data_IF_451260289767
#
_entry.id   IF_451260289767
#
_cell.length_a   1.000
_cell.length_b   1.000
_cell.length_c   1.000
_cell.angle_alpha   90.00
_cell.angle_beta   90.00
_cell.angle_gamma   90.00
#
_symmetry.space_group_name_H-M   'P 1'
#
loop_
_entity.id
_entity.type
_entity.pdbx_description
1 polymer ?
#
# COMPACT_ATOMS: atom_id res chain seq x y z
N UNK A 1 31.23 -18.60 54.44
CA UNK A 1 29.75 -18.32 53.65
C UNK A 1 29.81 -16.69 53.88
N UNK A 2 30.02 -15.41 53.45
CA UNK A 2 29.32 -14.39 53.31
C UNK A 2 30.05 -13.50 52.65
N UNK A 3 30.04 -13.30 51.54
CA UNK A 3 30.47 -11.81 50.83
C UNK A 3 30.07 -10.58 51.50
N UNK A 4 31.08 -10.15 51.80
CA UNK A 4 31.27 -8.43 52.45
C UNK A 4 30.11 -7.88 51.91
N UNK A 5 29.36 -7.39 52.53
CA UNK A 5 28.22 -6.68 51.77
C UNK A 5 28.42 -5.03 50.64
N UNK A 6 29.44 -4.86 50.96
CA UNK A 6 30.13 -3.97 49.94
C UNK A 6 30.20 -4.43 48.74
N UNK A 7 30.68 -5.67 48.47
CA UNK A 7 30.47 -6.89 47.50
C UNK A 7 29.10 -6.60 46.46
N UNK A 8 27.85 -6.94 47.74
CA UNK A 8 26.59 -7.06 47.09
C UNK A 8 26.05 -5.32 46.41
N UNK A 9 26.62 -4.55 47.23
CA UNK A 9 26.36 -3.10 46.86
C UNK A 9 26.98 -3.30 45.79
N UNK A 10 28.46 -2.93 45.68
CA UNK A 10 28.72 -2.82 44.17
C UNK A 10 28.37 -3.63 42.76
N UNK A 11 28.09 -5.25 43.43
CA UNK A 11 27.82 -5.84 42.28
C UNK A 11 25.96 -5.72 41.66
N UNK A 12 25.25 -5.10 42.66
CA UNK A 12 24.11 -4.77 42.48
C UNK A 12 23.80 -2.96 41.64
N UNK A 13 24.71 -2.40 42.12
CA UNK A 13 25.03 -1.20 41.72
C UNK A 13 25.55 -0.92 40.04
N UNK A 14 26.57 -1.96 39.51
CA UNK A 14 27.00 -1.94 38.56
C UNK A 14 26.10 -2.95 37.83
N UNK A 15 25.26 -3.92 37.94
CA UNK A 15 24.09 -4.60 37.20
C UNK A 15 22.88 -3.43 36.67
N UNK A 16 22.58 -2.83 37.78
CA UNK A 16 21.60 -1.38 37.34
C UNK A 16 22.22 -0.64 36.58
N UNK A 17 23.43 -0.11 36.44
CA UNK A 17 23.96 0.72 35.76
C UNK A 17 24.41 0.39 34.37
N UNK A 18 24.32 -1.05 33.86
CA UNK A 18 24.87 -2.01 32.90
C UNK A 18 23.42 -2.01 32.32
N UNK A 19 21.98 -2.12 33.03
CA UNK A 19 20.89 -2.38 31.97
C UNK A 19 20.24 -0.58 31.68
N UNK A 20 20.55 0.16 32.96
CA UNK A 20 20.15 1.50 32.40
C UNK A 20 21.01 2.32 31.02
N UNK A 21 22.52 2.02 30.89
CA UNK A 21 23.12 2.13 29.65
C UNK A 21 22.84 1.66 28.71
N UNK A 22 22.45 -0.11 28.14
CA UNK A 22 21.60 -0.85 27.63
C UNK A 22 20.18 -0.11 27.55
N UNK A 23 19.02 0.16 28.06
CA UNK A 23 18.28 1.03 27.78
C UNK A 23 18.35 2.21 27.58
N UNK A 24 18.69 2.84 27.62
CA UNK A 24 19.56 4.06 27.10
C UNK A 24 20.04 4.38 25.64
N UNK A 25 21.15 3.61 25.87
CA UNK A 25 21.23 3.12 24.33
C UNK A 25 20.52 2.71 23.39
N UNK A 26 19.44 1.67 23.76
CA UNK A 26 18.12 1.30 22.67
C UNK A 26 17.94 2.32 22.88
N UNK A 27 17.29 3.25 23.50
CA UNK A 27 16.46 4.59 22.95
C UNK A 27 17.12 5.88 22.30
N UNK A 28 18.39 5.78 22.06
CA UNK A 28 19.24 6.75 21.07
C UNK A 28 19.25 5.94 20.00
N UNK A 29 18.62 4.75 19.60
CA UNK A 29 17.98 3.87 18.28
C UNK A 29 16.73 3.57 18.03
N UNK A 30 16.45 4.71 17.56
CA UNK A 30 15.13 4.72 16.97
C UNK A 30 14.58 3.43 16.46
N UNK A 31 12.87 2.88 16.72
CA UNK A 31 12.67 2.11 15.80
C UNK A 31 12.34 2.49 14.12
N UNK A 32 12.98 1.60 13.52
CA UNK A 32 13.16 2.24 12.45
C UNK A 32 11.74 1.64 11.74
N UNK A 33 10.90 2.52 10.95
CA UNK A 33 9.90 1.84 10.29
C UNK A 33 10.20 1.96 8.89
N UNK A 34 10.47 0.22 8.52
CA UNK A 34 10.96 0.17 7.03
C UNK A 34 10.02 0.53 6.49
N UNK A 35 9.86 1.68 5.24
CA UNK A 35 8.72 1.72 4.14
C UNK A 35 8.85 0.76 3.01
N UNK A 36 7.83 0.21 2.67
CA UNK A 36 8.00 -0.58 1.88
C UNK A 36 8.93 0.44 0.76
N UNK A 37 9.46 0.10 -0.39
CA UNK A 37 10.11 0.62 -1.69
C UNK A 37 8.82 1.04 -2.84
N UNK A 38 8.81 2.65 -2.83
CA UNK A 38 8.12 2.99 -4.24
C UNK A 38 7.83 2.13 -5.24
N UNK A 39 8.39 1.29 -5.69
CA UNK A 39 8.50 0.92 -6.55
C UNK A 39 8.88 -0.82 -6.13
N UNK A 40 7.46 -1.64 -7.00
CA UNK A 40 7.94 -3.06 -6.54
C UNK A 40 6.92 -3.77 -7.67
N UNK A 41 7.68 -5.27 -7.81
CA UNK A 41 7.12 -6.53 -8.48
C UNK A 41 6.01 -7.18 -7.62
N UNK A 42 4.97 -6.93 -8.53
CA UNK A 42 3.89 -7.31 -8.41
C UNK A 42 3.21 -9.21 -8.52
N UNK A 43 4.30 -9.25 -9.86
CA UNK A 43 4.18 -10.95 -10.02
C UNK A 43 4.19 -10.64 -11.82
N UNK A 44 3.82 -11.80 -12.35
CA UNK A 44 4.00 -12.51 -13.43
C UNK A 44 2.30 -11.78 -13.92
N UNK A 45 2.10 -11.24 -15.27
CA UNK A 45 1.24 -10.47 -15.77
C UNK A 45 0.33 -11.61 -16.05
N UNK A 46 0.25 -13.34 -16.10
CA UNK A 46 -0.72 -14.10 -16.05
C UNK A 46 -0.93 -14.32 -14.23
N UNK A 47 -0.65 -13.83 -13.60
CA UNK A 47 -1.15 -14.15 -12.37
C UNK A 47 -2.59 -13.26 -12.12
N UNK A 48 -2.72 -12.22 -13.40
CA UNK A 48 -3.57 -11.68 -13.16
C UNK A 48 -4.96 -12.00 -14.02
N UNK A 49 -6.10 -12.38 -13.40
CA UNK A 49 -6.98 -13.14 -13.82
C UNK A 49 -8.30 -11.74 -14.34
N UNK A 50 -8.73 -12.01 -15.64
CA UNK A 50 -9.60 -10.92 -16.07
C UNK A 50 -10.94 -10.45 -15.18
N UNK A 51 -10.80 -9.61 -14.98
CA UNK A 51 -12.60 -9.09 -14.15
C UNK A 51 -11.94 -9.52 -12.18
N UNK A 52 -10.87 -9.36 -12.30
CA UNK A 52 -10.07 -9.70 -10.50
C UNK A 52 -9.60 -8.51 -10.11
N UNK A 53 -10.28 -8.24 -8.59
CA UNK A 53 -9.17 -7.31 -8.54
C UNK A 53 -8.29 -8.25 -7.11
N UNK A 54 -7.19 -7.86 -7.29
CA UNK A 54 -6.07 -8.48 -6.31
C UNK A 54 -5.75 -7.59 -5.03
N UNK A 55 -6.31 -7.94 -3.64
CA UNK A 55 -5.88 -7.55 -2.49
C UNK A 55 -4.60 -7.33 -1.95
N UNK A 56 -3.90 -8.67 -2.16
CA UNK A 56 -2.57 -8.93 -1.53
C UNK A 56 -1.36 -7.50 -1.24
N UNK A 57 -2.05 -6.59 -2.25
CA UNK A 57 -1.04 -5.63 -1.94
C UNK A 57 -1.20 -4.10 -1.55
N UNK A 58 -2.66 -4.47 -1.12
CA UNK A 58 -3.28 -3.47 -0.02
C UNK A 58 -2.33 -3.04 1.47
N UNK A 59 -2.34 -4.29 2.46
CA UNK A 59 -1.49 -4.12 3.70
C UNK A 59 -0.05 -3.49 3.58
N UNK A 60 0.47 -3.93 2.63
CA UNK A 60 1.76 -3.51 2.11
C UNK A 60 2.12 -2.40 1.65
N UNK A 61 1.38 -2.49 0.24
CA UNK A 61 1.61 -0.87 -0.52
C UNK A 61 0.71 -0.16 -0.88
N UNK A 62 -0.78 -0.74 -0.27
CA UNK A 62 -1.77 0.31 -0.39
C UNK A 62 -1.98 0.32 -1.48
N UNK A 63 -1.90 -0.68 -2.94
CA UNK A 63 -2.58 -1.05 -3.70
C UNK A 63 -3.45 -2.24 -3.77
N UNK A 64 -4.44 -1.61 -5.09
CA UNK A 64 -5.21 -2.88 -5.70
C UNK A 64 -4.64 -2.91 -7.53
N UNK A 65 -4.41 -4.16 -7.48
CA UNK A 65 -4.26 -4.37 -8.93
C UNK A 65 -5.62 -5.04 -9.50
N UNK A 66 -6.26 -3.98 -10.83
CA UNK A 66 -7.63 -4.51 -11.16
C UNK A 66 -6.68 -5.50 -12.83
N UNK A 67 -7.74 -6.15 -13.17
CA UNK A 67 -7.62 -6.29 -14.59
C UNK A 67 -8.91 -6.76 -14.64
N UNK A 68 -9.31 -5.02 -15.59
CA UNK A 68 -10.89 -4.56 -15.74
C UNK A 68 -11.24 -3.85 -17.28
N UNK A 69 -12.46 -3.91 -17.52
CA UNK A 69 -12.71 -3.08 -18.42
C UNK A 69 -12.85 -1.62 -17.86
N UNK A 70 -12.39 -0.72 -19.10
CA UNK A 70 -12.49 1.02 -19.11
C UNK A 70 -12.61 1.70 -20.05
N UNK A 71 -13.97 1.97 -20.18
CA UNK A 71 -14.16 2.53 -21.86
C UNK A 71 -14.02 1.30 -23.02
N UNK A 72 -14.18 0.29 -22.74
CA UNK A 72 -14.43 -0.90 -23.78
C UNK A 72 -12.96 -1.41 -24.20
N UNK A 73 -12.03 -1.08 -23.32
CA UNK A 73 -10.74 -1.65 -23.55
C UNK A 73 -9.75 -2.39 -22.17
N UNK A 74 -9.82 -3.74 -22.69
CA UNK A 74 -9.61 -4.49 -21.19
C UNK A 74 -8.07 -4.31 -20.87
N UNK A 75 -7.77 -3.59 -19.49
CA UNK A 75 -6.22 -3.13 -19.40
C UNK A 75 -6.42 -3.84 -17.53
N UNK A 76 -4.76 -3.48 -17.28
CA UNK A 76 -4.69 -4.11 -15.83
C UNK A 76 -3.96 -2.62 -15.49
N UNK A 77 -4.58 -2.42 -14.19
CA UNK A 77 -4.56 -0.78 -13.78
C UNK A 77 -3.99 -1.16 -12.24
N UNK A 78 -3.42 -0.27 -11.58
CA UNK A 78 -3.29 0.05 -9.68
C UNK A 78 -4.08 1.37 -8.98
N UNK A 79 -4.91 0.72 -8.87
CA UNK A 79 -5.70 1.59 -8.04
C UNK A 79 -5.15 1.79 -6.63
N UNK A 80 -4.66 3.34 -6.25
CA UNK A 80 -4.33 3.79 -4.85
C UNK A 80 -5.33 3.26 -3.96
N UNK A 81 -5.41 3.27 -3.15
CA UNK A 81 -6.08 2.79 -2.24
C UNK A 81 -6.88 3.70 -1.09
N UNK A 82 -6.59 5.28 -1.40
CA UNK A 82 -6.76 6.25 -0.27
C UNK A 82 -7.93 6.84 -1.07
N UNK A 83 -8.85 6.83 -0.41
CA UNK A 83 -10.35 7.69 -0.42
C UNK A 83 -9.79 8.77 -1.04
N UNK A 84 -10.76 9.79 -1.95
CA UNK A 84 -10.16 10.64 -2.54
C UNK A 84 -11.24 12.10 -1.85
N UNK A 85 -12.05 11.60 -0.88
CA UNK A 85 -12.38 12.89 0.27
C UNK A 85 -11.58 13.01 1.66
N UNK A 86 -11.01 11.84 2.32
CA UNK A 86 -10.65 12.59 3.49
C UNK A 86 -9.26 11.32 3.72
N UNK A 87 -9.15 10.77 2.71
CA UNK A 87 -7.70 10.11 3.24
C UNK A 87 -7.92 8.34 3.37
N UNK A 88 -9.00 8.12 3.62
CA UNK A 88 -9.62 6.81 4.24
C UNK A 88 -9.55 5.72 3.75
N UNK A 89 -9.56 4.32 3.92
CA UNK A 89 -8.91 3.03 3.06
C UNK A 89 -10.14 2.28 2.71
N UNK A 90 -11.26 2.75 1.47
CA UNK A 90 -11.99 1.96 1.12
C UNK A 90 -11.94 0.45 1.19
N UNK A 91 -12.92 -0.48 1.38
CA UNK A 91 -12.80 -2.15 1.16
C UNK A 91 -13.51 -2.25 -0.03
N UNK A 92 -12.92 -3.22 -0.55
CA UNK A 92 -13.35 -4.15 -1.83
C UNK A 92 -14.34 -5.17 -1.39
N UNK A 93 -15.69 -5.02 -2.00
CA UNK A 93 -16.51 -5.76 -1.59
C UNK A 93 -17.11 -6.73 -2.89
N UNK A 94 -16.50 -8.26 -2.45
CA UNK A 94 -16.65 -9.56 -3.43
C UNK A 94 -18.40 -9.38 -4.24
N UNK A 95 -19.11 -9.73 -3.25
CA UNK A 95 -20.10 -9.82 -3.74
C UNK A 95 -20.95 -8.83 -4.44
N UNK A 96 -20.23 -7.15 -4.09
CA UNK A 96 -21.13 -6.08 -5.08
C UNK A 96 -20.18 -5.64 -6.42
N UNK A 97 -19.23 -6.04 -6.40
CA UNK A 97 -18.07 -5.38 -7.10
C UNK A 97 -17.57 -4.22 -7.19
N UNK A 98 -17.89 -3.41 -5.93
CA UNK A 98 -17.40 -2.19 -5.65
C UNK A 98 -16.59 -1.83 -4.57
N UNK A 99 -15.65 -1.04 -4.30
CA UNK A 99 -15.04 -0.21 -3.37
C UNK A 99 -16.09 1.22 -2.12
N UNK A 100 -16.21 -0.01 -1.08
CA UNK A 100 -17.06 0.73 0.26
C UNK A 100 -16.32 1.75 1.06
N UNK A 101 -15.99 2.98 1.24
CA UNK A 101 -15.68 3.58 1.88
C UNK A 101 -16.60 3.89 3.77
N UNK A 102 -16.07 3.28 4.38
CA UNK A 102 -16.53 2.93 6.22
C UNK A 102 -16.52 4.36 6.63
N UNK A 103 -15.42 5.42 6.32
CA UNK A 103 -15.88 6.34 7.32
C UNK A 103 -16.68 7.39 6.80
N UNK A 104 -16.92 7.71 5.62
CA UNK A 104 -18.59 8.72 5.09
C UNK A 104 -18.93 8.02 3.96
N UNK A 105 -19.00 7.38 3.92
CA UNK A 105 -20.14 6.09 2.22
C UNK A 105 -19.47 6.22 1.35
N UNK A 106 -18.17 6.92 0.85
CA UNK A 106 -18.10 7.12 -0.43
C UNK A 106 -17.61 5.30 -0.97
N UNK A 107 -18.13 5.57 -2.48
CA UNK A 107 -18.13 4.42 -3.22
C UNK A 107 -17.60 4.51 -4.96
N UNK A 108 -17.22 3.71 -5.19
CA UNK A 108 -16.57 3.42 -5.97
C UNK A 108 -16.68 2.36 -7.09
N UNK A 109 -16.61 2.10 -8.17
CA UNK A 109 -17.15 0.94 -9.30
C UNK A 109 -15.57 0.62 -9.24
N UNK A 110 -15.78 -0.63 -9.83
CA UNK A 110 -13.93 -1.37 -9.77
C UNK A 110 -13.32 -0.72 -10.97
N UNK A 111 -13.55 0.09 -11.57
CA UNK A 111 -12.95 0.64 -12.19
C UNK A 111 -11.86 2.11 -11.52
N UNK A 112 -12.92 2.62 -10.38
CA UNK A 112 -12.06 3.43 -9.98
C UNK A 112 -13.52 4.66 -9.44
N UNK A 113 -13.85 4.65 -10.68
CA UNK A 113 -14.99 5.92 -10.54
C UNK A 113 -16.12 6.05 -9.24
N UNK A 114 -15.92 7.21 -8.86
CA UNK A 114 -16.73 7.40 -7.82
C UNK A 114 -18.49 7.85 -8.69
N UNK A 115 -19.27 7.36 -7.18
CA UNK A 115 -20.54 7.36 -7.61
C UNK A 115 -21.61 7.50 -6.71
N UNK A 116 -21.29 7.40 -5.28
CA UNK A 116 -21.80 7.63 -4.65
C UNK A 116 -20.88 8.22 -3.06
N UNK A 117 -21.65 9.06 -2.47
CA UNK A 117 -21.31 9.64 -1.39
C UNK A 117 -20.24 10.99 -1.14
N UNK A 118 -18.98 11.22 -0.55
CA UNK A 118 -18.70 12.80 -0.64
C UNK A 118 -17.70 12.93 -1.32
N UNK A 119 -17.01 11.59 -1.88
CA UNK A 119 -16.11 11.36 -2.76
C UNK A 119 -15.73 12.89 -3.99
N UNK A 120 -14.98 13.93 -4.31
CA UNK A 120 -15.54 14.76 -5.45
C UNK A 120 -14.62 13.73 -6.66
N UNK A 121 -14.02 12.97 -6.59
CA UNK A 121 -13.59 12.29 -7.36
C UNK A 121 -12.80 11.12 -7.65
N UNK A 122 -12.75 10.26 -8.82
CA UNK A 122 -12.30 8.89 -9.04
C UNK A 122 -11.08 8.42 -8.08
N UNK A 123 -10.78 7.26 -7.62
CA UNK A 123 -9.63 6.93 -7.10
C UNK A 123 -8.46 7.39 -7.86
N UNK A 124 -7.15 7.34 -7.51
CA UNK A 124 -5.91 7.59 -8.48
C UNK A 124 -5.50 6.15 -9.01
N UNK A 125 -4.73 6.20 -9.97
CA UNK A 125 -4.18 5.17 -10.52
C UNK A 125 -2.55 5.08 -10.14
N UNK A 126 -2.02 4.24 -9.78
CA UNK A 126 -0.20 4.29 -9.65
C UNK A 126 0.38 4.19 -11.37
N UNK A 127 1.60 4.44 -11.38
CA UNK A 127 2.30 4.05 -13.12
C UNK A 127 2.41 2.46 -12.72
N UNK A 128 2.29 2.35 -13.92
CA UNK A 128 2.25 0.28 -13.98
C UNK A 128 3.22 0.07 -15.53
N UNK A 129 3.72 -0.65 -15.31
CA UNK A 129 4.34 -1.25 -17.02
C UNK A 129 4.99 -2.91 -16.63
N UNK A 130 5.09 -3.30 -17.40
CA UNK A 130 5.52 -4.13 -17.84
C UNK A 130 7.45 -4.63 -17.42
N UNK A 131 7.93 -5.11 -16.45
CA UNK A 131 9.46 -5.04 -16.36
C UNK A 131 10.13 -6.28 -17.70
N UNK A 132 11.32 -6.20 -17.50
CA UNK A 132 12.39 -6.88 -18.80
C UNK A 132 12.30 -8.08 -18.83
N UNK A 133 11.69 -8.95 -17.30
CA UNK A 133 11.74 -9.87 -16.32
C UNK A 133 10.12 -10.41 -16.60
N UNK A 134 9.14 -9.84 -17.76
CA UNK A 134 7.81 -10.13 -17.63
C UNK A 134 6.65 -10.03 -16.49
N UNK A 135 7.69 -9.44 -15.27
CA UNK A 135 6.60 -9.14 -14.06
C UNK A 135 6.21 -7.78 -14.26
N UNK A 136 4.68 -7.71 -14.14
CA UNK A 136 4.74 -5.99 -13.62
C UNK A 136 5.04 -5.68 -12.25
N UNK A 137 5.49 -4.52 -12.77
CA UNK A 137 5.98 -3.08 -11.79
C UNK A 137 5.22 -2.44 -11.71
N UNK A 138 4.89 -1.99 -10.61
CA UNK A 138 4.09 -0.94 -10.06
C UNK A 138 4.85 0.24 -9.35
N UNK A 139 4.91 1.23 -9.72
CA UNK A 139 5.63 2.48 -8.98
C UNK A 139 4.81 3.85 -8.50
N UNK A 140 4.70 3.86 -7.04
CA UNK A 140 3.46 4.37 -6.12
C UNK A 140 4.53 6.13 -6.31
N UNK A 141 5.05 6.74 -6.88
CA UNK A 141 5.61 7.59 -6.66
C UNK A 141 4.97 8.71 -7.68
N UNK A 142 4.13 7.98 -8.63
CA UNK A 142 3.92 8.52 -9.93
C UNK A 142 1.98 8.17 -9.89
N UNK A 143 1.30 9.36 -9.94
CA UNK A 143 -0.27 9.04 -9.44
C UNK A 143 -0.64 9.73 -10.80
N UNK A 144 -1.92 9.06 -11.13
CA UNK A 144 -2.50 9.50 -12.50
C UNK A 144 -4.22 9.76 -11.97
N UNK A 145 -4.70 11.04 -12.68
CA UNK A 145 -6.10 11.03 -12.04
C UNK A 145 -7.15 11.18 -13.28
N UNK A 146 -7.99 10.83 -12.90
CA UNK A 146 -8.86 10.57 -14.07
C UNK A 146 -9.93 11.97 -14.71
N UNK A 147 -10.30 13.31 -13.98
CA UNK A 147 -10.53 14.12 -13.75
C UNK A 147 -9.88 14.67 -14.78
N UNK A 148 -8.57 14.71 -14.70
CA UNK A 148 -7.37 15.52 -15.62
C UNK A 148 -6.82 14.78 -16.82
N UNK A 149 -7.85 13.62 -17.32
CA UNK A 149 -7.43 12.91 -18.33
C UNK A 149 -6.56 11.82 -18.42
N UNK A 150 -5.34 12.00 -17.24
CA UNK A 150 -3.97 11.36 -16.81
C UNK A 150 -4.49 9.51 -16.89
N UNK A 151 -5.61 9.28 -16.97
CA UNK A 151 -5.60 8.08 -17.50
C UNK A 151 -5.57 6.88 -18.76
N UNK A 152 -5.89 8.10 -19.71
CA UNK A 152 -5.15 7.68 -21.42
C UNK A 152 -3.68 7.98 -21.26
N UNK A 153 -3.02 8.24 -20.19
CA UNK A 153 -1.09 8.21 -20.54
C UNK A 153 -0.95 6.32 -20.12
N UNK A 154 -0.15 5.68 -21.48
CA UNK A 154 -0.07 4.78 -21.16
C UNK A 154 1.18 3.85 -20.17
N UNK A 155 1.34 4.72 -19.36
CA UNK A 155 1.81 4.74 -17.87
C UNK A 155 1.34 4.50 -17.04
N UNK A 156 0.09 4.75 -17.05
CA UNK A 156 -1.06 4.38 -16.15
C UNK A 156 -1.86 3.28 -16.27
N UNK A 157 -1.29 2.19 -17.31
CA UNK A 157 -2.47 0.74 -17.61
C UNK A 157 -1.11 0.05 -18.34
N UNK A 158 -1.58 -0.65 -18.40
CA UNK A 158 -1.04 -2.49 -18.78
C UNK A 158 -2.53 -2.89 -20.15
N UNK A 159 -2.15 -2.61 -21.33
CA UNK A 159 -3.46 -3.42 -22.23
C UNK A 159 -3.02 -4.54 -21.81
N UNK A 160 -4.30 -5.29 -22.12
CA UNK A 160 -4.67 -7.00 -21.72
C UNK A 160 -3.91 -7.45 -23.03
N UNK A 161 -4.33 -6.68 -24.43
CA UNK A 161 -3.46 -7.07 -25.61
C UNK A 161 -2.41 -6.18 -25.92
N UNK A 162 -1.28 -6.83 -25.74
CA UNK A 162 0.01 -6.88 -26.05
C UNK A 162 0.76 -8.16 -26.60
#
# INVERSE_FOLDING_TARGET
MLGSFLGIGMTSLASVSALWTLGFARFMFPNILTEPPSRFKAGPKEGFSPGTVEEKFKAQYGVWVVNGDYNGQQQIYALKTVCTHLGCTPNWLEAEQKFKCPCHGSGFYKDGINFEGPAPRPLERYAIRIADDGQVEIDRSRTFQEELGQWADPASFIPATA
#
